data_IF_547654817474
#
_entry.id   IF_547654817474
#
_cell.length_a   1.000
_cell.length_b   1.000
_cell.length_c   1.000
_cell.angle_alpha   90.00
_cell.angle_beta   90.00
_cell.angle_gamma   90.00
#
_symmetry.space_group_name_H-M   'P 1'
#
loop_
_entity.id
_entity.type
_entity.pdbx_description
1 polymer ?
#
# COMPACT_ATOMS: atom_id res chain seq x y z
N UNK A 1 3.71 12.91 -1.67
CA UNK A 1 4.65 11.81 -0.68
C UNK A 1 6.22 11.99 -0.85
N UNK A 2 6.81 12.35 -1.89
CA UNK A 2 8.09 12.32 -1.85
C UNK A 2 8.85 13.45 -0.61
N UNK A 3 8.29 14.64 -1.11
CA UNK A 3 8.53 15.54 0.53
C UNK A 3 8.85 15.07 1.83
N UNK A 4 7.55 14.22 1.76
CA UNK A 4 7.33 13.62 3.54
C UNK A 4 8.01 13.05 3.38
N UNK A 5 8.31 12.15 2.51
CA UNK A 5 9.25 10.89 2.51
C UNK A 5 10.81 11.63 3.24
N UNK A 6 11.46 12.90 3.00
CA UNK A 6 12.50 13.15 2.78
C UNK A 6 12.39 14.24 4.09
N UNK A 7 11.59 13.63 4.86
CA UNK A 7 11.43 14.97 6.67
C UNK A 7 12.27 13.89 7.05
N UNK A 8 12.49 14.43 8.54
CA UNK A 8 14.05 13.87 9.13
C UNK A 8 13.67 14.18 10.46
N UNK A 9 14.25 13.49 11.57
CA UNK A 9 14.18 13.15 13.27
C UNK A 9 12.84 13.87 13.71
N UNK A 10 12.47 14.18 14.30
CA UNK A 10 10.89 14.79 14.86
C UNK A 10 9.56 14.09 14.19
N UNK A 11 10.17 14.28 12.82
CA UNK A 11 9.16 14.27 11.76
C UNK A 11 8.81 12.92 11.36
N UNK A 12 9.76 11.93 12.19
CA UNK A 12 9.90 10.47 11.55
C UNK A 12 8.58 10.06 11.10
N UNK A 13 7.62 10.29 11.89
CA UNK A 13 5.96 9.82 11.41
C UNK A 13 5.45 10.31 9.97
N UNK A 14 6.34 11.59 9.68
CA UNK A 14 6.05 11.50 8.10
C UNK A 14 6.38 10.51 7.66
N UNK A 15 7.62 10.30 7.81
CA UNK A 15 8.82 9.30 7.01
C UNK A 15 7.92 7.64 6.79
N UNK A 16 7.46 7.09 8.42
CA UNK A 16 6.69 6.07 8.28
C UNK A 16 5.95 5.96 7.44
N UNK A 17 5.01 6.98 7.69
CA UNK A 17 3.40 6.99 6.75
C UNK A 17 3.52 7.67 5.77
N UNK A 18 4.64 8.03 5.00
CA UNK A 18 4.64 7.94 3.62
C UNK A 18 4.95 6.86 3.22
N UNK A 19 5.83 5.79 3.78
CA UNK A 19 6.42 4.51 3.09
C UNK A 19 5.02 3.58 3.18
N UNK A 20 4.39 3.92 4.26
CA UNK A 20 3.67 2.88 4.72
C UNK A 20 2.59 3.12 3.28
N UNK A 21 2.12 4.43 2.92
CA UNK A 21 1.27 4.56 1.57
C UNK A 21 1.99 4.22 0.40
N UNK A 22 3.22 4.29 0.28
CA UNK A 22 4.20 4.10 -1.17
C UNK A 22 3.98 2.91 -1.11
N UNK A 23 3.79 1.88 0.01
CA UNK A 23 3.74 0.24 -0.51
C UNK A 23 2.38 0.02 -0.56
N UNK A 24 1.31 0.51 -0.42
CA UNK A 24 0.43 0.38 -0.55
C UNK A 24 -0.07 0.97 -2.03
N UNK A 25 0.06 1.90 -2.75
CA UNK A 25 0.25 2.30 -3.89
C UNK A 25 0.81 1.48 -4.76
N UNK A 26 2.28 0.95 -4.26
CA UNK A 26 2.90 0.05 -5.31
C UNK A 26 2.14 -1.62 -5.78
N UNK A 27 1.28 -1.62 -4.32
CA UNK A 27 0.69 -2.53 -4.70
C UNK A 27 -0.88 -2.58 -5.16
N UNK A 28 -1.32 -1.27 -5.20
CA UNK A 28 -2.82 -1.30 -5.17
C UNK A 28 -2.85 0.06 -6.42
N UNK A 29 -1.89 0.83 -6.56
CA UNK A 29 -2.34 1.63 -7.46
C UNK A 29 -1.63 1.29 -8.81
N UNK A 30 -2.01 2.55 -9.59
CA UNK A 30 -1.58 2.12 -11.56
C UNK A 30 0.10 1.73 -11.59
N UNK A 31 0.35 1.15 -12.13
CA UNK A 31 1.31 0.40 -12.72
C UNK A 31 2.71 1.54 -12.76
N UNK A 32 2.38 3.04 -13.34
CA UNK A 32 3.61 3.91 -13.65
C UNK A 32 3.60 4.42 -11.91
N UNK A 33 3.17 4.16 -11.23
CA UNK A 33 3.66 4.35 -9.89
C UNK A 33 4.46 3.52 -9.27
N UNK A 34 4.56 2.27 -9.33
CA UNK A 34 5.60 1.52 -9.59
C UNK A 34 6.83 2.16 -10.05
N UNK A 35 6.62 2.26 -10.95
CA UNK A 35 7.39 2.32 -12.46
C UNK A 35 8.30 3.84 -11.70
N UNK A 36 8.07 4.56 -11.12
CA UNK A 36 8.17 6.26 -10.37
C UNK A 36 8.83 5.52 -9.23
N UNK A 37 8.54 4.63 -8.76
CA UNK A 37 9.43 4.40 -7.30
C UNK A 37 10.80 3.39 -7.74
N UNK A 38 10.64 2.93 -8.38
CA UNK A 38 11.84 2.03 -8.90
C UNK A 38 12.80 3.60 -9.28
N UNK A 39 12.60 4.32 -10.50
CA UNK A 39 13.41 5.20 -11.18
C UNK A 39 13.84 5.93 -9.87
N UNK A 40 13.29 6.20 -8.84
CA UNK A 40 13.37 6.69 -7.56
C UNK A 40 13.76 5.87 -6.33
N UNK A 41 14.28 4.84 -6.15
CA UNK A 41 14.66 4.09 -5.48
C UNK A 41 15.63 4.31 -4.45
N UNK A 42 16.71 5.08 -4.77
CA UNK A 42 17.55 5.62 -3.89
C UNK A 42 16.90 6.53 -2.91
N UNK A 43 15.98 7.10 -3.05
CA UNK A 43 15.01 7.87 -2.16
C UNK A 43 14.62 7.00 -0.92
N UNK A 44 14.34 6.00 -1.13
CA UNK A 44 13.74 5.04 -0.36
C UNK A 44 14.73 4.59 0.62
N UNK A 45 16.05 3.55 -0.45
CA UNK A 45 17.33 3.42 0.05
C UNK A 45 18.36 4.24 1.29
N UNK A 46 18.32 5.14 0.99
CA UNK A 46 18.74 6.39 2.26
C UNK A 46 17.71 6.38 3.44
N UNK A 47 16.46 5.93 3.79
CA UNK A 47 15.55 5.45 5.11
C UNK A 47 16.11 4.17 5.20
N UNK A 48 16.82 3.39 5.31
CA UNK A 48 16.93 1.99 5.52
C UNK A 48 18.26 2.14 7.17
N UNK A 49 19.00 3.47 6.90
CA UNK A 49 19.58 4.18 7.79
C UNK A 49 18.85 4.97 8.94
N UNK A 50 17.96 5.49 8.50
CA UNK A 50 17.24 5.87 9.67
C UNK A 50 17.36 6.11 10.60
N UNK A 51 17.67 7.63 11.53
CA UNK A 51 17.63 7.39 13.13
C UNK A 51 16.97 8.45 13.61
N UNK A 52 16.32 7.78 14.62
CA UNK A 52 15.70 9.01 15.74
C UNK A 52 15.40 7.82 16.69
N UNK A 53 15.79 8.76 17.98
CA UNK A 53 15.81 8.09 19.28
C UNK A 53 14.65 9.28 20.13
N UNK A 54 14.18 9.10 20.87
CA UNK A 54 12.58 9.26 21.63
C UNK A 54 12.60 8.64 22.73
N UNK A 55 12.33 9.24 23.74
CA UNK A 55 12.58 9.12 25.46
C UNK A 55 12.98 7.15 25.29
N UNK A 56 14.31 7.60 25.05
CA UNK A 56 15.21 5.91 25.22
C UNK A 56 14.56 5.09 24.16
N UNK A 57 13.41 5.21 23.56
CA UNK A 57 12.96 4.49 22.21
C UNK A 57 13.62 4.89 20.87
N UNK A 58 13.90 3.69 20.05
CA UNK A 58 14.40 3.90 18.68
C UNK A 58 13.21 3.46 17.59
N UNK A 59 12.96 5.28 17.60
CA UNK A 59 11.36 5.65 16.91
C UNK A 59 11.93 4.64 14.89
N UNK A 60 13.72 5.29 15.09
CA UNK A 60 13.93 5.00 13.69
C UNK A 60 13.56 3.60 13.55
N UNK A 61 13.36 2.97 14.06
CA UNK A 61 13.21 0.90 13.83
C UNK A 61 12.32 0.63 12.58
N UNK A 62 11.54 1.02 12.78
CA UNK A 62 10.22 0.79 11.97
C UNK A 62 10.53 1.44 10.66
N UNK A 63 10.78 3.05 10.41
CA UNK A 63 11.26 3.11 8.86
C UNK A 63 12.57 2.32 8.67
N UNK A 64 13.00 2.09 9.56
CA UNK A 64 14.74 1.14 8.34
C UNK A 64 13.30 -0.21 8.40
N UNK A 65 13.27 -0.56 9.06
CA UNK A 65 12.53 -2.10 8.51
C UNK A 65 11.50 -1.79 7.07
N UNK A 66 10.08 -1.10 7.35
CA UNK A 66 9.62 -0.79 6.15
C UNK A 66 10.34 -0.12 4.52
N UNK A 67 11.54 0.65 5.06
CA UNK A 67 12.29 1.22 3.55
C UNK A 67 12.89 -0.62 3.50
N UNK A 68 13.91 -0.88 3.84
CA UNK A 68 14.03 -3.04 3.66
C UNK A 68 13.10 -3.41 2.85
N UNK A 69 11.94 -3.30 3.16
CA UNK A 69 11.00 -4.59 2.81
C UNK A 69 10.62 -3.83 1.27
N UNK A 70 10.59 -2.16 1.01
CA UNK A 70 10.16 -2.00 -0.24
C UNK A 70 11.06 -2.09 -0.91
N UNK A 71 12.10 -1.47 -0.53
CA UNK A 71 13.70 -1.74 -1.73
C UNK A 71 13.77 -3.14 -1.93
N UNK A 72 13.66 -4.31 -1.09
CA UNK A 72 13.87 -5.95 -1.41
C UNK A 72 12.36 -5.72 -2.64
N UNK A 73 11.43 -5.71 -2.22
CA UNK A 73 10.33 -5.69 -3.09
C UNK A 73 10.26 -4.60 -4.78
N UNK A 74 10.80 -3.94 -4.61
CA UNK A 74 10.87 -3.04 -5.57
C UNK A 74 12.05 -3.27 -6.92
N UNK A 75 13.46 -4.18 -5.82
CA UNK A 75 14.19 -5.15 -6.81
C UNK A 75 13.39 -6.29 -7.45
N UNK A 76 12.68 -6.89 -6.68
CA UNK A 76 12.63 -8.32 -7.29
C UNK A 76 11.26 -8.27 -8.42
N UNK A 77 11.57 -8.05 -9.48
CA UNK A 77 10.42 -7.84 -10.13
C UNK A 77 9.48 -8.86 -10.76
N UNK A 78 9.83 -10.37 -10.41
CA UNK A 78 8.61 -11.11 -10.08
C UNK A 78 7.79 -11.19 -9.23
N UNK A 79 8.58 -10.59 -8.07
CA UNK A 79 7.62 -10.89 -6.78
C UNK A 79 7.01 -9.58 -6.89
N UNK A 80 7.31 -8.30 -6.94
CA UNK A 80 6.31 -7.04 -7.07
C UNK A 80 5.43 -7.44 -8.22
N UNK A 81 5.34 -7.96 -9.39
CA UNK A 81 4.40 -8.72 -10.39
C UNK A 81 3.40 -9.15 -9.56
N UNK A 82 3.61 -10.13 -9.02
CA UNK A 82 2.81 -11.26 -8.19
C UNK A 82 2.24 -10.76 -7.03
N UNK A 83 2.69 -10.19 -6.48
CA UNK A 83 1.50 -8.60 -5.50
C UNK A 83 1.26 -8.11 -5.75
N UNK A 84 1.06 -7.19 -6.89
CA UNK A 84 0.16 -6.25 -7.74
C UNK A 84 -0.70 -7.34 -8.55
N UNK A 85 -0.60 -8.35 -9.16
CA UNK A 85 -2.04 -9.10 -9.58
C UNK A 85 -2.79 -9.78 -8.21
N UNK A 86 -2.86 -10.22 -7.08
CA UNK A 86 -3.00 -10.43 -6.30
C UNK A 86 -3.81 -9.03 -5.58
N UNK A 87 -2.94 -8.19 -5.51
CA UNK A 87 -3.85 -6.64 -5.03
C UNK A 87 -4.92 -6.39 -6.18
N UNK A 88 -4.66 -6.47 -7.51
CA UNK A 88 -5.88 -6.51 -8.21
C UNK A 88 -6.70 -7.61 -8.28
N UNK A 89 -6.81 -8.65 -7.66
CA UNK A 89 -7.64 -9.44 -7.52
C UNK A 89 -8.50 -9.45 -6.44
N UNK A 90 -8.03 -9.18 -4.89
CA UNK A 90 -8.43 -8.81 -3.79
C UNK A 90 -9.33 -7.44 -4.56
N UNK A 91 -8.80 -6.14 -4.93
CA UNK A 91 -9.49 -5.07 -5.29
C UNK A 91 -10.53 -5.50 -5.89
N UNK A 92 -10.87 -6.21 -7.12
CA UNK A 92 -12.26 -6.92 -7.72
C UNK A 92 -12.94 -7.18 -6.66
N UNK A 93 -12.54 -8.46 -5.67
CA UNK A 93 -13.46 -9.43 -5.25
C UNK A 93 -14.22 -8.07 -3.75
N UNK A 94 -13.43 -7.01 -3.78
CA UNK A 94 -13.70 -6.03 -2.69
C UNK A 94 -14.93 -5.04 -3.45
N UNK A 95 -14.90 -4.52 -4.59
CA UNK A 95 -15.83 -4.15 -5.97
C UNK A 95 -16.72 -4.80 -5.78
N UNK A 96 -16.91 -6.08 -6.36
CA UNK A 96 -18.42 -7.49 -6.33
C UNK A 96 -19.05 -7.83 -4.99
N UNK A 97 -18.27 -7.78 -3.82
CA UNK A 97 -18.74 -7.62 -2.40
C UNK A 97 -19.89 -6.01 -2.44
N UNK A 98 -18.78 -4.74 -2.95
CA UNK A 98 -19.99 -3.80 -2.14
C UNK A 98 -20.71 -3.49 -3.67
N UNK A 99 -21.19 -4.46 -4.43
CA UNK A 99 -21.74 -4.11 -5.21
C UNK A 99 -23.08 -5.50 -5.19
N UNK A 100 -22.71 -5.33 -4.13
CA UNK A 100 -24.17 -6.87 -3.87
C UNK A 100 -24.21 -8.00 -4.56
N UNK A 101 -23.15 -8.23 -5.17
CA UNK A 101 -22.69 -8.94 -6.69
C UNK A 101 -22.05 -10.37 -6.10
N UNK A 102 -23.02 -11.82 -5.89
CA UNK A 102 -22.55 -13.14 -5.04
C UNK A 102 -21.83 -13.61 -6.88
N UNK A 103 -21.39 -14.64 -6.61
CA UNK A 103 -20.49 -15.35 -7.76
C UNK A 103 -21.43 -16.08 -8.40
N UNK A 104 -22.45 -15.93 -8.65
CA UNK A 104 -23.64 -16.46 -8.87
C UNK A 104 -24.37 -16.07 -10.38
N UNK A 105 -24.00 -14.62 -10.13
CA UNK A 105 -24.24 -14.09 -11.69
C UNK A 105 -26.20 -13.86 -11.58
N UNK A 106 -26.44 -14.14 -10.46
CA UNK A 106 -28.33 -13.43 -9.86
C UNK A 106 -27.90 -12.09 -9.75
N UNK A 107 -28.08 -10.90 -10.01
CA UNK A 107 -28.71 -9.95 -10.19
C UNK A 107 -30.09 -9.77 -9.47
N UNK A 108 -30.40 -9.99 -7.50
CA UNK A 108 -31.04 -9.81 -7.19
C UNK A 108 -31.78 -8.78 -7.24
N UNK A 109 -32.74 -8.04 -8.65
CA UNK A 109 -33.39 -6.90 -8.10
C UNK A 109 -34.78 -7.49 -7.18
N UNK A 110 -34.78 -6.41 -6.20
CA UNK A 110 -35.46 -6.17 -4.93
C UNK A 110 -37.01 -6.79 -5.39
N UNK A 111 -37.36 -7.94 -4.71
CA UNK A 111 -38.42 -8.16 -4.86
C UNK A 111 -39.33 -7.46 -4.01
N UNK A 112 -40.71 -6.87 -4.32
CA UNK A 112 -41.79 -6.06 -3.76
C UNK A 112 -42.85 -7.02 -2.82
N UNK A 113 -42.53 -6.60 -1.36
CA UNK A 113 -43.39 -7.45 -0.65
C UNK A 113 -44.96 -7.09 -0.87
N UNK A 114 -45.66 -7.40 -1.53
CA UNK A 114 -47.21 -7.41 -1.98
C UNK A 114 -47.68 -8.32 -0.36
N UNK A 115 -48.13 -7.16 0.23
CA UNK A 115 -48.97 -7.72 1.74
C UNK A 115 -50.47 -7.79 1.31
N UNK A 116 -50.60 -8.66 1.16
CA UNK A 116 -52.82 -8.61 0.99
C UNK A 116 -53.28 -9.03 2.08
N UNK A 117 -54.21 -8.71 2.95
CA UNK A 117 -55.19 -8.49 3.95
C UNK A 117 -55.87 -7.29 3.75
#
# INVERSE_FOLDING_TARGET
>A
VWKRLNDHGKNWRHVYKSLVLLDHLIKYGNERVSQQCKENIFAIQTLKDFQYVEDQKDQGFNVREKAKQLVALLKDDERLRNERRKAQEARERYARQAMGMDSSGTVTYGRPTTSAS
#
